data_IF_857751161917
#
_entry.id   IF_857751161917
#
_cell.length_a   1.000
_cell.length_b   1.000
_cell.length_c   1.000
_cell.angle_alpha   90.00
_cell.angle_beta   90.00
_cell.angle_gamma   90.00
#
_symmetry.space_group_name_H-M   'P 1'
#
loop_
_entity.id
_entity.type
_entity.pdbx_description
1 polymer ?
#
# COMPACT_ATOMS: atom_id res chain seq x y z
N UNK A 1 6.54 20.90 -0.75
CA UNK A 1 5.70 20.37 -1.87
C UNK A 1 4.75 19.45 -1.40
N UNK A 2 3.47 19.16 -0.83
CA UNK A 2 2.98 17.85 -0.33
C UNK A 2 2.81 17.09 -1.15
N UNK A 3 3.32 15.99 -1.48
CA UNK A 3 3.37 15.01 -2.42
C UNK A 3 1.63 14.33 -2.52
N UNK A 4 1.24 13.76 -3.20
CA UNK A 4 -0.33 13.54 -3.67
C UNK A 4 0.24 11.91 -3.45
N UNK A 5 -1.01 10.90 -3.56
CA UNK A 5 -0.84 9.84 -3.43
C UNK A 5 -0.61 9.05 -5.13
N UNK A 6 0.51 8.46 -5.52
CA UNK A 6 0.34 8.22 -6.91
C UNK A 6 -0.42 7.30 -7.29
N UNK A 7 -1.66 6.44 -6.30
CA UNK A 7 -2.02 5.42 -6.94
C UNK A 7 -3.40 6.16 -7.03
N UNK A 8 -4.18 7.14 -5.91
CA UNK A 8 -5.75 7.33 -6.39
C UNK A 8 -5.54 9.06 -6.73
N UNK A 9 -4.26 10.01 -7.03
CA UNK A 9 -4.21 11.11 -7.10
C UNK A 9 -5.09 12.18 -5.88
N UNK A 10 -5.76 11.82 -5.36
CA UNK A 10 -6.86 12.23 -4.64
C UNK A 10 -6.50 12.35 -3.03
N UNK A 11 -5.77 11.68 -2.47
CA UNK A 11 -5.27 12.31 -0.90
C UNK A 11 -4.10 12.53 -1.09
N UNK A 12 -3.27 13.36 0.04
CA UNK A 12 -1.55 13.08 0.31
C UNK A 12 -1.09 11.95 0.37
N UNK A 13 -0.24 11.73 -0.04
CA UNK A 13 0.63 10.81 0.02
C UNK A 13 1.31 10.87 1.17
N UNK A 14 1.51 9.65 2.40
CA UNK A 14 1.93 9.53 3.97
C UNK A 14 2.74 8.37 3.83
N UNK A 15 2.55 7.23 3.44
CA UNK A 15 3.84 6.89 3.08
C UNK A 15 4.39 5.84 1.84
N UNK A 16 5.60 5.23 1.89
CA UNK A 16 6.74 5.02 0.61
C UNK A 16 6.69 3.71 0.57
N UNK A 17 6.34 3.16 -0.19
CA UNK A 17 6.14 1.68 -0.58
C UNK A 17 7.39 0.90 -0.83
N UNK A 18 7.74 -0.15 -0.02
CA UNK A 18 9.32 -0.69 0.42
C UNK A 18 9.55 -1.45 -1.10
N UNK A 19 8.76 -1.84 -1.94
CA UNK A 19 8.97 -2.47 -3.38
C UNK A 19 8.86 -1.91 -4.46
N UNK A 20 7.74 -0.75 -4.70
CA UNK A 20 7.96 0.19 -5.84
C UNK A 20 8.81 1.53 -5.58
N UNK A 21 8.52 2.13 -4.48
CA UNK A 21 9.12 3.30 -3.94
C UNK A 21 7.98 4.20 -4.57
N UNK A 22 6.66 3.90 -4.84
CA UNK A 22 5.58 5.00 -4.76
C UNK A 22 5.46 5.89 -3.10
N UNK A 23 4.76 7.46 -3.79
CA UNK A 23 4.26 7.17 -2.06
C UNK A 23 3.01 7.43 -2.45
N UNK A 24 2.43 6.86 -1.64
CA UNK A 24 0.89 6.69 -1.31
C UNK A 24 -0.25 7.01 0.04
N UNK A 25 -0.91 6.79 0.00
CA UNK A 25 -2.11 7.57 0.95
C UNK A 25 -2.52 6.75 1.70
N UNK A 26 -2.88 6.51 2.90
CA UNK A 26 -3.24 5.31 4.25
C UNK A 26 -4.19 4.82 3.41
N UNK A 27 -5.01 4.42 2.56
CA UNK A 27 -6.20 3.85 2.21
C UNK A 27 -5.54 2.77 1.20
N UNK A 28 -4.21 3.89 0.45
CA UNK A 28 -3.23 2.64 -0.87
C UNK A 28 -2.55 2.29 -0.12
N UNK A 29 -2.22 2.48 1.18
CA UNK A 29 -0.92 0.88 1.91
C UNK A 29 -1.20 0.25 3.20
N UNK A 30 -0.92 -1.06 2.79
CA UNK A 30 -0.81 -2.02 3.65
C UNK A 30 0.33 -1.30 4.61
N UNK A 31 -0.34 -1.03 5.86
CA UNK A 31 0.76 -0.35 7.20
C UNK A 31 1.49 -2.06 7.41
N UNK A 32 1.05 -2.68 7.78
CA UNK A 32 1.31 -4.34 8.14
C UNK A 32 2.45 -5.12 7.35
N UNK A 33 2.64 -4.73 5.99
CA UNK A 33 3.46 -5.30 5.29
C UNK A 33 4.80 -4.01 4.41
N UNK A 34 4.36 -2.77 4.90
CA UNK A 34 4.71 -1.63 4.27
C UNK A 34 5.00 -1.59 2.71
N UNK A 35 3.74 -1.83 2.14
CA UNK A 35 3.56 -2.33 0.15
C UNK A 35 2.24 -1.93 -0.23
N UNK A 36 2.35 -1.06 -0.90
CA UNK A 36 0.93 -0.44 -1.73
C UNK A 36 0.10 -1.66 -2.24
N UNK A 37 -1.10 -1.25 -2.53
CA UNK A 37 -2.24 -2.01 -2.72
C UNK A 37 -1.96 -2.42 -4.14
N UNK A 38 -1.25 -1.30 -4.70
CA UNK A 38 -0.98 -1.66 -6.51
C UNK A 38 0.49 -2.77 -6.54
N UNK A 39 1.12 -2.63 -5.43
CA UNK A 39 2.25 -4.13 -5.41
C UNK A 39 1.39 -5.23 -4.76
N UNK A 40 0.86 -5.26 -3.76
CA UNK A 40 -0.20 -6.25 -3.60
C UNK A 40 -1.99 -5.72 -3.22
N UNK A 41 -2.14 -6.62 -4.12
CA UNK A 41 -4.07 -6.41 -4.63
C UNK A 41 -4.44 -7.35 -3.55
N UNK A 42 -5.83 -6.59 -3.26
CA UNK A 42 -6.50 -7.32 -1.71
C UNK A 42 -6.41 -8.59 -1.77
N UNK A 43 -7.05 -9.34 -3.16
CA UNK A 43 -7.36 -10.78 -3.19
C UNK A 43 -5.97 -11.50 -2.64
N UNK A 44 -4.57 -11.02 -2.97
CA UNK A 44 -3.40 -11.27 -2.69
C UNK A 44 -3.29 -11.23 -0.73
N UNK A 45 -3.65 -10.38 -0.60
CA UNK A 45 -3.46 -9.85 1.07
C UNK A 45 -4.13 -11.06 1.35
N UNK A 46 -5.27 -10.93 0.78
CA UNK A 46 -6.12 -12.06 2.09
C UNK A 46 -5.90 -13.56 1.68
N UNK A 47 -4.87 -13.98 0.78
CA UNK A 47 -3.87 -15.22 0.85
C UNK A 47 -2.99 -15.12 1.60
N UNK A 48 -2.10 -14.35 1.74
CA UNK A 48 -1.09 -14.19 2.51
C UNK A 48 -1.18 -14.29 3.93
N UNK A 49 -2.48 -13.42 4.36
CA UNK A 49 -3.04 -13.05 6.06
C UNK A 49 -3.59 -14.41 5.85
N UNK A 50 -3.97 -15.25 5.52
CA UNK A 50 -4.69 -16.86 5.82
C UNK A 50 -3.31 -17.87 6.17
N UNK A 51 -2.11 -17.33 5.30
CA UNK A 51 -1.30 -18.43 5.49
C UNK A 51 0.06 -18.25 6.48
N UNK A 52 -0.24 -16.29 6.67
CA UNK A 52 -0.06 -16.03 8.39
C UNK A 52 -0.22 -16.48 9.69
N UNK A 53 -1.19 -17.11 9.77
CA UNK A 53 -2.17 -17.57 10.89
C UNK A 53 -2.27 -19.02 11.02
N UNK A 54 -1.14 -20.05 10.47
CA UNK A 54 -1.52 -20.99 10.61
C UNK A 54 -0.13 -21.74 10.71
#
# INVERSE_FOLDING_TARGET
MDEMCEICGIRKAKYKCIRCGRNVCADDFWLMLGLCKACVPEWQYKEWKKKMMK
#
